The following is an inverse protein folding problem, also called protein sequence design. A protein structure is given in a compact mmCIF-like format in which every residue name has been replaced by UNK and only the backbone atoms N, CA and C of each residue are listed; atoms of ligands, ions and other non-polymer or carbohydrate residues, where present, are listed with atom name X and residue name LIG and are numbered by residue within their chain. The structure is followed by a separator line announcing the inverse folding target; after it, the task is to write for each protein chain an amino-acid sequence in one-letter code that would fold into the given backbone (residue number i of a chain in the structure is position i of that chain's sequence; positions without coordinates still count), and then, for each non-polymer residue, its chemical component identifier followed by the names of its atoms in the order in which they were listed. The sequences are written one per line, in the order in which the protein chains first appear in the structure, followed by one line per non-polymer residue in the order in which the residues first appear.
data_IF_104496199339
#
_entry.id   IF_104496199339
#
_cell.length_a   1.000
_cell.length_b   1.000
_cell.length_c   1.000
_cell.angle_alpha   90.00
_cell.angle_beta   90.00
_cell.angle_gamma   90.00
#
_symmetry.space_group_name_H-M   'P 1'
#
loop_
_entity.id
_entity.type
_entity.pdbx_description
1 polymer ?
#
# COMPACT_ATOMS: atom_id res chain seq x y z
N UNK A 1 -5.39 -28.04 17.75
CA UNK A 1 -5.54 -28.08 16.36
C UNK A 1 -4.90 -26.79 16.23
N UNK A 2 -4.45 -27.32 14.73
CA UNK A 2 -3.46 -27.02 13.78
C UNK A 2 -3.37 -27.07 12.60
N UNK A 3 -3.44 -25.85 12.07
CA UNK A 3 -4.11 -25.06 10.49
C UNK A 3 -3.07 -24.44 10.20
N UNK A 4 -3.07 -24.70 8.69
CA UNK A 4 -2.52 -23.80 7.93
C UNK A 4 -3.33 -23.29 6.95
N UNK A 5 -2.95 -21.62 6.63
CA UNK A 5 -3.22 -21.26 5.92
C UNK A 5 -2.14 -20.81 4.84
N UNK A 6 -2.30 -20.40 3.43
CA UNK A 6 -1.31 -20.08 2.16
C UNK A 6 -2.39 -19.16 1.84
N UNK A 7 -1.97 -17.44 1.51
CA UNK A 7 -2.68 -16.71 1.28
C UNK A 7 -4.15 -16.18 1.55
N UNK A 8 -5.08 -15.72 1.30
CA UNK A 8 -6.55 -15.78 1.82
C UNK A 8 -7.53 -17.36 1.30
N UNK A 9 -6.79 -18.29 0.80
CA UNK A 9 -6.75 -20.04 0.76
C UNK A 9 -8.06 -20.45 1.71
N UNK A 10 -8.30 -21.86 1.41
CA UNK A 10 -9.11 -22.51 2.29
C UNK A 10 -7.67 -22.93 3.19
N UNK A 11 -8.34 -22.89 4.53
CA UNK A 11 -7.81 -23.14 5.72
C UNK A 11 -7.41 -24.86 5.78
N UNK A 12 -6.48 -25.63 5.56
CA UNK A 12 -6.31 -27.03 6.10
C UNK A 12 -6.09 -27.13 7.67
N UNK A 13 -6.73 -28.11 7.99
CA UNK A 13 -6.61 -28.16 9.61
C UNK A 13 -6.28 -30.07 9.76
N UNK A 14 -5.29 -29.87 10.95
CA UNK A 14 -4.68 -31.34 11.06
C UNK A 14 -4.89 -31.14 12.59
N UNK A 15 -5.33 -32.62 13.56
CA UNK A 15 -5.26 -32.64 14.86
C UNK A 15 -3.41 -33.24 15.16
N UNK A 16 -3.35 -32.61 16.17
CA UNK A 16 -1.90 -33.16 16.69
C UNK A 16 -2.07 -34.33 17.40
N UNK A 17 -0.91 -35.13 17.94
CA UNK A 17 -1.45 -36.06 19.04
C UNK A 17 -1.33 -35.38 20.09
N UNK A 18 -0.90 -34.12 20.92
CA UNK A 18 -0.49 -33.80 21.88
C UNK A 18 -0.54 -32.30 21.70
N UNK A 19 -1.44 -31.77 22.53
CA UNK A 19 -1.38 -30.07 23.15
C UNK A 19 -0.28 -29.63 23.66
N UNK A 20 0.94 -30.61 24.06
CA UNK A 20 1.86 -30.20 24.52
C UNK A 20 2.60 -28.94 23.64
N UNK A 21 3.16 -28.03 23.64
CA UNK A 21 4.50 -27.60 23.58
C UNK A 21 5.83 -28.19 22.85
N UNK A 22 6.29 -28.07 21.61
CA UNK A 22 7.50 -28.66 20.46
C UNK A 22 8.43 -27.66 20.98
N UNK A 23 9.25 -28.07 21.90
CA UNK A 23 10.77 -27.09 22.13
C UNK A 23 12.19 -27.09 20.82
N UNK A 24 12.26 -26.18 20.44
CA UNK A 24 13.43 -26.40 19.50
C UNK A 24 14.61 -25.91 19.92
N UNK A 25 16.33 -26.12 19.80
CA UNK A 25 16.66 -25.69 19.95
C UNK A 25 17.72 -25.31 19.35
N UNK A 26 17.01 -24.72 17.71
CA UNK A 26 17.71 -23.36 16.34
C UNK A 26 16.29 -23.82 15.57
N UNK A 27 16.56 -22.10 15.02
CA UNK A 27 15.54 -22.43 13.96
C UNK A 27 16.40 -22.05 12.86
N UNK A 28 16.26 -22.58 11.94
CA UNK A 28 16.75 -21.82 9.96
C UNK A 28 15.76 -22.07 9.25
N UNK A 29 16.44 -20.98 8.88
CA UNK A 29 15.65 -20.05 7.60
C UNK A 29 16.04 -20.29 6.18
N UNK A 30 15.50 -20.88 5.01
CA UNK A 30 15.86 -20.67 3.63
C UNK A 30 16.42 -22.24 3.81
N UNK A 31 16.71 -22.74 4.74
CA UNK A 31 17.53 -24.12 4.77
C UNK A 31 18.20 -24.73 5.79
N UNK A 32 19.07 -25.83 5.90
CA UNK A 32 19.89 -26.71 6.70
C UNK A 32 20.91 -26.98 6.29
N UNK A 33 22.16 -26.47 6.65
CA UNK A 33 23.70 -27.12 6.54
C UNK A 33 23.51 -28.69 6.72
N UNK A 34 24.09 -29.39 6.10
CA UNK A 34 24.27 -31.06 5.80
C UNK A 34 24.20 -31.71 7.23
N UNK A 35 24.61 -31.37 8.21
CA UNK A 35 24.57 -31.81 9.89
C UNK A 35 23.39 -31.86 10.20
N UNK A 36 22.38 -30.67 9.90
CA UNK A 36 21.21 -30.69 10.31
C UNK A 36 20.44 -31.24 9.49
N UNK A 37 20.57 -32.07 8.00
CA UNK A 37 19.62 -32.42 7.33
C UNK A 37 19.15 -33.69 7.70
N UNK A 38 18.51 -34.01 8.99
CA UNK A 38 18.09 -35.47 9.20
C UNK A 38 16.27 -35.67 8.24
N UNK A 39 16.03 -36.66 8.30
CA UNK A 39 14.40 -37.03 8.14
C UNK A 39 13.69 -35.98 8.67
N UNK A 40 12.73 -35.24 8.05
CA UNK A 40 12.20 -35.55 6.77
C UNK A 40 12.76 -34.66 6.28
N UNK A 41 13.74 -33.76 6.35
CA UNK A 41 14.15 -32.34 5.37
C UNK A 41 15.46 -33.39 4.68
N UNK A 42 15.72 -34.36 4.77
CA UNK A 42 17.20 -34.87 4.27
C UNK A 42 17.60 -35.21 2.75
N UNK A 43 16.74 -34.44 2.07
CA UNK A 43 16.41 -34.53 0.96
C UNK A 43 15.60 -33.24 0.07
N UNK A 44 15.61 -32.16 0.66
CA UNK A 44 14.76 -31.18 0.63
C UNK A 44 15.90 -30.09 0.19
N UNK A 45 16.43 -29.66 -1.32
CA UNK A 45 16.88 -28.88 -1.84
C UNK A 45 16.74 -27.24 -0.69
N UNK A 46 17.59 -26.31 -0.47
CA UNK A 46 17.89 -25.11 0.06
C UNK A 46 17.16 -24.26 -0.72
N UNK A 47 15.99 -23.00 0.02
CA UNK A 47 14.59 -22.32 -1.01
C UNK A 47 16.06 -21.21 -1.32
N UNK A 48 15.47 -21.19 -2.81
CA UNK A 48 16.41 -19.55 -3.54
C UNK A 48 14.82 -18.82 -3.65
N UNK A 49 15.18 -17.38 -3.06
CA UNK A 49 14.03 -16.52 -3.14
C UNK A 49 14.39 -15.73 -2.17
N UNK A 50 13.25 -14.80 -1.84
CA UNK A 50 13.25 -14.11 -0.02
C UNK A 50 12.15 -14.47 0.31
N UNK A 51 12.59 -14.40 2.14
CA UNK A 51 11.59 -14.62 2.72
C UNK A 51 11.51 -13.65 3.59
N UNK A 52 10.19 -12.90 3.84
CA UNK A 52 10.21 -11.76 4.68
C UNK A 52 8.62 -11.37 5.58
N UNK A 53 8.96 -10.80 7.20
CA UNK A 53 7.64 -11.11 7.30
C UNK A 53 7.40 -11.76 8.49
N UNK A 54 8.70 -12.49 8.91
CA UNK A 54 8.16 -14.36 9.68
C UNK A 54 8.22 -13.61 10.94
N UNK A 55 6.79 -14.36 11.08
CA UNK A 55 6.08 -13.66 12.81
C UNK A 55 6.25 -14.98 13.51
N UNK A 56 6.68 -15.26 15.07
CA UNK A 56 6.30 -16.47 15.82
C UNK A 56 6.10 -15.96 16.87
N UNK A 57 4.39 -16.68 17.27
CA UNK A 57 4.33 -16.34 18.78
C UNK A 57 4.10 -14.65 18.96
N UNK A 58 3.58 -13.91 17.41
CA UNK A 58 3.70 -12.48 18.00
C UNK A 58 4.40 -11.52 17.90
N UNK A 59 5.78 -12.46 17.64
CA UNK A 59 7.28 -11.72 17.68
C UNK A 59 7.72 -11.88 16.62
N UNK A 60 8.34 -10.35 15.60
CA UNK A 60 8.91 -10.29 14.22
C UNK A 60 10.02 -11.11 15.05
N UNK A 61 10.54 -11.85 13.53
CA UNK A 61 12.28 -12.38 13.76
C UNK A 61 12.80 -11.10 13.26
N UNK A 62 13.91 -11.21 13.87
CA UNK A 62 15.03 -9.84 13.43
C UNK A 62 15.85 -10.76 12.68
N UNK A 63 16.43 -10.91 11.30
CA UNK A 63 16.94 -11.24 10.72
C UNK A 63 18.15 -10.70 10.89
N UNK A 64 18.32 -9.20 11.21
CA UNK A 64 19.59 -7.98 11.27
C UNK A 64 20.70 -8.93 11.95
N UNK A 65 19.87 -10.05 13.00
CA UNK A 65 21.61 -10.38 14.37
C UNK A 65 21.05 -12.07 14.10
N UNK A 66 20.99 -12.71 13.04
CA UNK A 66 21.20 -14.22 12.84
C UNK A 66 22.45 -14.88 14.01
N UNK A 67 21.88 -15.88 14.40
CA UNK A 67 23.50 -16.51 15.16
C UNK A 67 24.21 -16.99 14.25
N UNK A 68 23.74 -17.28 12.88
CA UNK A 68 25.03 -17.73 11.95
C UNK A 68 24.24 -17.37 10.97
N UNK A 69 24.75 -17.50 9.51
CA UNK A 69 24.16 -17.53 8.25
C UNK A 69 25.15 -18.19 6.97
N UNK A 70 24.62 -18.44 5.87
CA UNK A 70 25.58 -19.25 4.62
C UNK A 70 24.63 -19.00 3.21
N UNK A 71 24.90 -18.22 2.32
CA UNK A 71 24.57 -17.79 1.27
C UNK A 71 23.52 -17.36 1.44
N UNK A 72 23.39 -16.35 2.45
CA UNK A 72 21.57 -15.01 2.51
C UNK A 72 22.30 -13.88 2.49
N UNK A 73 21.44 -13.05 1.66
CA UNK A 73 21.21 -12.06 1.50
C UNK A 73 19.90 -10.81 2.17
N UNK A 74 20.85 -10.74 3.47
CA UNK A 74 20.00 -10.52 4.55
C UNK A 74 19.69 -8.25 4.29
N UNK A 75 18.50 -8.27 4.38
CA UNK A 75 18.03 -6.96 4.44
C UNK A 75 17.66 -6.26 3.14
N UNK A 76 17.39 -7.21 2.33
CA UNK A 76 17.21 -6.64 1.07
C UNK A 76 16.24 -8.03 -0.05
N UNK A 77 15.84 -7.62 -0.31
CA UNK A 77 15.21 -8.74 -1.66
C UNK A 77 14.94 -8.14 -2.71
N UNK A 78 16.40 -8.32 -3.81
CA UNK A 78 16.63 -8.15 -5.21
C UNK A 78 15.13 -8.29 -6.25
N UNK A 79 15.03 -7.12 -6.70
CA UNK A 79 13.78 -6.98 -7.90
C UNK A 79 14.37 -8.00 -8.98
N UNK A 80 13.70 -9.39 -9.85
CA UNK A 80 14.51 -10.04 -10.55
C UNK A 80 14.12 -9.23 -11.95
N UNK A 81 13.82 -7.83 -12.18
CA UNK A 81 13.52 -7.61 -12.79
C UNK A 81 14.46 -5.75 -12.98
N UNK A 82 15.44 -5.67 -14.02
CA UNK A 82 15.42 -3.81 -14.39
C UNK A 82 14.49 -3.22 -14.51
N UNK A 83 13.95 -2.42 -13.51
CA UNK A 83 12.81 -0.96 -14.21
C UNK A 83 13.37 -0.69 -15.76
N UNK A 84 13.50 -1.53 -16.55
CA UNK A 84 13.30 -0.86 -17.76
C UNK A 84 11.43 -0.10 -18.09
N UNK A 85 11.46 1.27 -17.27
CA UNK A 85 10.34 1.93 -17.41
C UNK A 85 10.72 2.30 -18.89
N UNK A 86 9.52 2.27 -20.01
CA UNK A 86 9.90 3.05 -21.40
C UNK A 86 10.15 4.66 -20.65
N UNK A 87 10.87 5.53 -21.86
CA UNK A 87 10.88 6.61 -21.90
C UNK A 87 9.58 6.97 -22.04
N UNK A 88 9.33 7.74 -20.91
CA UNK A 88 7.76 8.87 -21.08
C UNK A 88 7.84 9.50 -22.67
N UNK A 89 7.22 9.10 -23.00
CA UNK A 89 7.03 9.85 -24.49
C UNK A 89 6.99 11.32 -24.52
N UNK A 90 7.73 11.64 -23.96
CA UNK A 90 7.49 13.40 -23.74
C UNK A 90 7.54 14.38 -25.37
N UNK A 91 6.29 14.05 -26.15
CA UNK A 91 5.82 14.76 -27.11
C UNK A 91 4.47 14.77 -27.46
N UNK A 92 3.60 15.65 -26.74
CA UNK A 92 2.56 15.89 -27.05
C UNK A 92 2.53 17.32 -26.97
N UNK A 93 2.29 18.21 -28.47
CA UNK A 93 2.21 19.53 -28.05
C UNK A 93 0.84 20.45 -27.67
N UNK A 94 1.34 21.14 -26.35
CA UNK A 94 0.28 21.59 -25.96
C UNK A 94 -0.60 22.24 -27.29
N UNK A 95 -2.03 22.05 -27.94
CA UNK A 95 -2.44 22.83 -28.56
C UNK A 95 -3.00 24.26 -27.86
N UNK A 96 -2.43 25.39 -27.95
CA UNK A 96 -2.15 26.46 -27.68
C UNK A 96 -3.74 26.94 -27.90
N UNK A 97 -5.14 26.55 -27.33
CA UNK A 97 -6.14 27.33 -27.83
C UNK A 97 -6.03 28.52 -27.49
N UNK A 98 -5.72 29.52 -27.90
CA UNK A 98 -6.17 31.03 -28.26
C UNK A 98 -7.78 31.12 -28.23
N UNK A 99 -8.11 31.78 -27.10
CA UNK A 99 -9.21 32.23 -26.66
C UNK A 99 -9.26 33.53 -27.58
N UNK A 100 -9.93 33.63 -28.83
CA UNK A 100 -10.49 34.62 -29.01
C UNK A 100 -11.84 35.20 -28.51
N UNK A 101 -11.38 36.22 -27.74
CA UNK A 101 -12.82 37.28 -27.83
C UNK A 101 -13.51 38.07 -28.44
N UNK A 102 -14.37 37.92 -28.25
CA UNK A 102 -15.39 38.68 -29.49
C UNK A 102 -15.74 40.21 -28.46
N UNK A 103 -15.22 41.26 -28.81
CA UNK A 103 -16.17 42.41 -29.01
C UNK A 103 -17.68 42.78 -29.77
N UNK A 104 -17.96 43.93 -28.94
CA UNK A 104 -19.45 43.72 -29.17
C UNK A 104 -20.62 44.57 -30.36
N UNK A 105 -21.14 44.13 -31.28
CA UNK A 105 -21.64 44.70 -32.21
C UNK A 105 -23.74 44.83 -31.30
N UNK A 106 -23.70 46.00 -31.86
CA UNK A 106 -24.75 46.90 -31.37
C UNK A 106 -26.13 46.78 -32.39
N UNK A 107 -27.64 46.17 -31.82
CA UNK A 107 -28.20 47.19 -32.11
C UNK A 107 -28.94 46.01 -33.56
N UNK A 108 -30.49 45.76 -33.00
CA UNK A 108 -31.34 46.44 -32.53
C UNK A 108 -32.97 45.03 -32.87
N UNK A 109 -33.82 45.65 -32.08
CA UNK A 109 -35.33 45.15 -32.32
C UNK A 109 -35.75 43.53 -32.78
N UNK A 110 -36.53 43.13 -31.72
CA UNK A 110 -38.02 43.39 -32.22
C UNK A 110 -38.66 42.54 -30.42
N UNK A 111 -40.03 43.10 -30.59
CA UNK A 111 -40.95 42.98 -29.22
C UNK A 111 -40.91 41.77 -28.40
N UNK A 112 -41.10 42.58 -26.94
CA UNK A 112 -42.06 41.99 -25.73
C UNK A 112 -43.30 41.49 -26.13
N UNK A 113 -44.27 40.56 -25.59
CA UNK A 113 -44.52 40.77 -24.21
C UNK A 113 -44.72 39.39 -22.94
N UNK A 114 -44.17 39.73 -21.82
CA UNK A 114 -44.98 39.38 -20.47
C UNK A 114 -44.83 38.26 -19.89
N UNK A 115 -45.39 38.92 -18.83
CA UNK A 115 -45.62 39.15 -17.26
C UNK A 115 -44.94 38.37 -16.11
N UNK A 116 -43.79 39.19 -15.39
CA UNK A 116 -43.75 40.10 -14.44
C UNK A 116 -44.13 38.90 -12.89
N UNK A 117 -43.84 39.41 -12.01
CA UNK A 117 -42.91 39.05 -10.92
C UNK A 117 -42.58 39.40 -9.25
N UNK A 118 -41.48 38.85 -8.40
CA UNK A 118 -41.36 39.81 -7.18
C UNK A 118 -40.43 39.16 -6.27
N UNK A 119 -39.17 39.68 -6.11
CA UNK A 119 -38.62 40.94 -5.52
C UNK A 119 -38.01 40.11 -3.94
N UNK A 120 -37.63 40.89 -3.09
CA UNK A 120 -36.05 40.97 -3.49
C UNK A 120 -35.46 41.12 -2.27
N UNK A 121 -33.67 41.52 -2.16
CA UNK A 121 -33.08 41.09 -0.86
C UNK A 121 -32.88 42.23 0.30
N UNK A 122 -32.52 42.05 1.08
CA UNK A 122 -30.95 42.19 1.33
C UNK A 122 -30.03 41.97 2.79
N UNK A 123 -28.78 42.55 3.03
CA UNK A 123 -27.70 43.29 3.80
C UNK A 123 -27.01 42.49 4.93
N UNK A 124 -25.54 42.86 4.86
CA UNK A 124 -24.37 42.53 5.74
C UNK A 124 -24.78 43.34 6.91
N UNK A 125 -24.66 43.19 8.17
CA UNK A 125 -23.78 43.64 9.62
C UNK A 125 -23.39 42.87 10.26
N UNK A 126 -21.49 43.56 10.21
CA UNK A 126 -21.01 43.88 11.09
C UNK A 126 -20.50 42.88 12.57
N UNK A 127 -19.05 42.47 12.79
CA UNK A 127 -18.55 41.88 13.83
C UNK A 127 -18.49 42.97 15.14
N UNK A 128 -18.22 42.83 16.23
CA UNK A 128 -17.23 43.19 17.04
C UNK A 128 -16.58 42.09 17.80
N UNK A 129 -15.42 41.76 18.06
CA UNK A 129 -14.43 41.35 18.97
C UNK A 129 -14.36 42.09 20.25
N UNK A 130 -14.72 41.07 20.96
CA UNK A 130 -14.31 41.26 22.21
C UNK A 130 -14.31 39.95 23.84
N UNK A 131 -13.27 39.15 24.18
CA UNK A 131 -12.97 38.23 25.58
C UNK A 131 -13.65 38.48 26.58
N UNK A 132 -13.86 37.35 27.01
CA UNK A 132 -13.25 37.14 28.14
C UNK A 132 -12.92 35.63 28.28
N UNK A 133 -11.71 35.56 29.56
CA UNK A 133 -10.99 34.45 29.93
C UNK A 133 -11.71 34.01 31.22
N UNK A 134 -11.70 32.66 31.91
CA UNK A 134 -12.11 32.05 33.07
C UNK A 134 -11.96 30.61 33.16
N UNK A 135 -10.67 30.18 33.65
CA UNK A 135 -9.90 30.26 35.37
C UNK A 135 -8.70 29.54 35.67
#
# INVERSE_FOLDING_TARGET
MFTVQVDEDKVQTQRLPTDQPISVKKLFVGGVSSQFQTAPIRNIPPFEGCIWNLVINAIPMDFAQPVSFENADIGRCPSLEPEVRPPEDEDKPIHATVLVQPEPDTNGEKERPRTTPASPPPSISSLPSSLVSVT
#
